data_IF_462345518525
#
_entry.id   IF_462345518525
#
_cell.length_a   1.000
_cell.length_b   1.000
_cell.length_c   1.000
_cell.angle_alpha   90.00
_cell.angle_beta   90.00
_cell.angle_gamma   90.00
#
_symmetry.space_group_name_H-M   'P 1'
#
loop_
_entity.id
_entity.type
_entity.pdbx_description
1 polymer ?
#
# COMPACT_ATOMS: atom_id res chain seq x y z
N UNK A 1 -41.59 -10.39 -0.66
CA UNK A 1 -40.38 -9.70 -1.69
C UNK A 1 -40.07 -8.51 -1.07
N UNK A 2 -39.05 -8.91 -0.93
CA UNK A 2 -37.41 -7.77 -0.34
C UNK A 2 -37.49 -8.05 1.12
N UNK A 3 -36.29 -8.92 1.75
CA UNK A 3 -34.59 -8.85 1.46
C UNK A 3 -34.37 -7.97 2.59
N UNK A 4 -34.09 -8.08 3.75
CA UNK A 4 -32.57 -8.53 3.83
C UNK A 4 -31.86 -8.10 4.70
N UNK A 5 -30.97 -8.54 5.83
CA UNK A 5 -30.00 -7.37 6.78
C UNK A 5 -28.84 -7.15 6.88
N UNK A 6 -28.71 -6.02 7.18
CA UNK A 6 -27.27 -5.50 7.76
C UNK A 6 -26.14 -5.42 6.81
N UNK A 7 -25.03 -4.45 7.04
CA UNK A 7 -23.93 -4.26 7.05
C UNK A 7 -23.40 -2.33 7.54
N UNK A 8 -23.08 -2.36 8.57
CA UNK A 8 -22.24 -1.07 9.12
C UNK A 8 -20.91 -1.25 7.99
N UNK A 9 -20.82 -0.33 6.86
CA UNK A 9 -19.62 -0.57 6.46
C UNK A 9 -18.82 0.73 6.62
N UNK A 10 -18.12 0.77 7.61
CA UNK A 10 -16.58 1.73 7.59
C UNK A 10 -15.61 1.09 6.38
N UNK A 11 -15.74 2.22 5.94
CA UNK A 11 -15.51 2.36 4.40
C UNK A 11 -13.88 2.81 4.65
N UNK A 12 -13.18 1.20 4.67
CA UNK A 12 -11.88 1.47 4.64
C UNK A 12 -10.91 2.45 3.53
N UNK A 13 -10.54 3.35 4.48
CA UNK A 13 -9.77 4.41 3.39
C UNK A 13 -8.78 3.79 2.97
N UNK A 14 -8.75 3.10 1.57
CA UNK A 14 -7.47 2.75 1.13
C UNK A 14 -7.10 3.47 0.04
N UNK A 15 -5.81 4.03 -0.02
CA UNK A 15 -5.65 5.17 -1.44
C UNK A 15 -4.59 4.69 -2.27
N UNK A 16 -5.00 4.70 -3.37
CA UNK A 16 -3.55 3.98 -4.39
C UNK A 16 -3.17 4.81 -5.80
N UNK A 17 -2.35 4.60 -5.72
CA UNK A 17 -1.53 5.79 -6.97
C UNK A 17 -0.32 5.15 -7.49
N UNK A 18 -0.39 5.14 -8.84
CA UNK A 18 0.35 4.63 -10.18
C UNK A 18 1.92 5.85 -9.89
N UNK A 19 3.22 5.23 -10.04
CA UNK A 19 3.84 6.19 -10.00
C UNK A 19 5.06 5.55 -10.59
N UNK A 20 6.03 6.28 -11.33
CA UNK A 20 6.81 6.29 -12.16
C UNK A 20 8.23 6.18 -11.34
N UNK A 21 8.83 4.91 -10.70
CA UNK A 21 10.26 4.84 -10.28
C UNK A 21 11.26 5.40 -11.26
N UNK A 22 12.00 6.73 -11.11
CA UNK A 22 13.04 7.34 -11.51
C UNK A 22 14.52 7.10 -11.24
N UNK A 23 14.27 6.15 -10.23
CA UNK A 23 15.98 5.13 -9.61
C UNK A 23 16.21 4.30 -10.94
N UNK A 24 17.04 4.98 -11.44
CA UNK A 24 18.15 4.06 -12.42
C UNK A 24 18.26 1.89 -12.47
N UNK A 25 18.50 2.28 -11.05
CA UNK A 25 18.22 0.72 -10.10
C UNK A 25 16.97 0.56 -10.16
N UNK A 26 15.99 1.29 -10.20
CA UNK A 26 14.51 0.83 -9.61
C UNK A 26 14.46 1.23 -8.34
N UNK A 27 13.45 0.71 -7.68
CA UNK A 27 13.45 0.62 -5.50
C UNK A 27 14.15 -0.77 -4.92
N UNK A 28 15.58 -0.13 -5.65
CA UNK A 28 16.51 -0.82 -4.82
C UNK A 28 16.65 -1.21 -3.55
N UNK A 29 16.79 -1.57 -2.54
CA UNK A 29 17.02 -1.96 -0.83
C UNK A 29 16.94 -0.89 0.21
N UNK A 30 17.82 0.41 -0.64
CA UNK A 30 18.10 1.44 0.15
C UNK A 30 16.67 2.58 0.07
N UNK A 31 16.25 2.64 -1.17
CA UNK A 31 15.31 3.82 -1.15
C UNK A 31 13.50 2.77 -0.80
N UNK A 32 13.97 1.29 -1.06
CA UNK A 32 12.86 0.83 -0.34
C UNK A 32 12.85 1.09 1.45
N UNK A 33 13.93 0.76 2.31
CA UNK A 33 14.60 1.21 3.53
C UNK A 33 13.82 2.47 4.14
N UNK A 34 14.22 3.74 3.29
CA UNK A 34 13.42 4.58 3.44
C UNK A 34 11.72 5.15 3.11
N UNK A 35 11.69 4.30 2.37
CA UNK A 35 10.11 4.26 2.20
C UNK A 35 9.02 3.56 3.31
N UNK A 36 9.84 2.75 3.83
CA UNK A 36 9.22 1.65 4.79
C UNK A 36 9.75 2.45 5.50
N UNK A 37 10.34 3.54 6.53
CA UNK A 37 10.82 4.22 7.19
C UNK A 37 9.26 5.21 8.07
N UNK A 38 9.48 6.34 6.28
CA UNK A 38 8.46 6.83 6.19
C UNK A 38 6.88 6.25 6.48
N UNK A 39 6.72 5.16 6.00
CA UNK A 39 5.71 4.99 5.99
C UNK A 39 5.14 4.54 7.59
N UNK A 40 6.16 3.95 8.03
CA UNK A 40 6.23 3.75 9.40
C UNK A 40 5.92 4.86 10.95
N UNK A 41 6.35 6.37 10.30
CA UNK A 41 6.17 7.66 10.46
C UNK A 41 4.45 8.05 11.06
N UNK A 42 3.62 7.96 9.98
CA UNK A 42 2.60 7.98 9.48
C UNK A 42 1.50 6.50 9.95
N UNK A 43 1.99 5.62 10.92
CA UNK A 43 1.21 4.04 11.04
C UNK A 43 0.26 4.04 9.73
N UNK A 44 0.83 3.98 8.60
CA UNK A 44 0.04 3.25 7.38
C UNK A 44 0.28 1.66 7.35
N UNK A 45 -0.07 1.13 6.42
CA UNK A 45 -0.08 -0.09 5.88
C UNK A 45 0.32 0.04 4.62
N UNK A 46 1.43 -0.32 4.38
CA UNK A 46 1.99 0.44 2.32
C UNK A 46 1.91 -1.04 1.89
N UNK A 47 1.74 -1.00 0.52
CA UNK A 47 1.62 -1.57 -0.01
C UNK A 47 2.04 -1.50 -1.46
N UNK A 48 3.14 -2.26 -2.30
CA UNK A 48 3.73 -1.68 -3.47
C UNK A 48 3.52 -2.91 -4.33
N UNK A 49 3.19 -2.54 -5.58
CA UNK A 49 2.64 -3.78 -6.65
C UNK A 49 3.29 -3.00 -8.12
N UNK A 50 4.21 -4.28 -8.76
CA UNK A 50 4.81 -4.24 -9.82
C UNK A 50 4.06 -5.66 -10.53
N UNK A 51 4.12 -5.35 -12.01
CA UNK A 51 3.76 -6.03 -12.79
C UNK A 51 2.60 -7.19 -12.73
N UNK A 52 1.61 -6.72 -11.76
CA UNK A 52 1.00 -7.45 -11.11
C UNK A 52 1.20 -8.17 -10.30
N UNK A 53 2.82 -8.14 -9.58
CA UNK A 53 3.10 -9.15 -8.40
C UNK A 53 3.25 -7.84 -7.09
N UNK A 54 2.46 -8.16 -5.90
CA UNK A 54 2.35 -7.28 -4.67
C UNK A 54 3.56 -7.60 -3.93
N UNK A 55 4.08 -6.90 -3.68
CA UNK A 55 5.18 -6.48 -2.49
C UNK A 55 4.69 -6.24 -1.56
N UNK A 56 4.32 -7.04 -0.26
CA UNK A 56 3.97 -6.79 1.34
C UNK A 56 5.45 -5.97 2.18
N UNK A 57 5.91 -4.51 2.15
CA UNK A 57 6.91 -4.31 2.52
C UNK A 57 6.92 -4.48 3.95
N UNK A 58 5.93 -5.40 4.88
CA UNK A 58 5.89 -5.83 6.09
C UNK A 58 4.99 -4.88 7.39
N UNK A 59 3.98 -4.52 8.16
CA UNK A 59 4.13 -4.08 9.45
C UNK A 59 5.68 -4.69 10.09
N UNK A 60 6.06 -3.51 10.60
CA UNK A 60 7.34 -3.06 10.99
C UNK A 60 7.38 -2.42 12.57
#
# INVERSE_FOLDING_TARGET
MGSRLHQNNVASLRLEKEVTIQNRDGLHARPAALLVKLARRHHVDLWVERDGERAYPGKM
#
